data_IF_106918263524
#
_entry.id   IF_106918263524
#
_cell.length_a   1.000
_cell.length_b   1.000
_cell.length_c   1.000
_cell.angle_alpha   90.00
_cell.angle_beta   90.00
_cell.angle_gamma   90.00
#
_symmetry.space_group_name_H-M   'P 1'
#
loop_
_entity.id
_entity.type
_entity.pdbx_description
1 polymer ?
#
# COMPACT_ATOMS: atom_id res chain seq x y z
N UNK A 1 -19.64 87.30 60.03
CA UNK A 1 -18.79 87.02 60.89
C UNK A 1 -18.93 85.50 61.39
N UNK A 2 -17.68 84.70 61.05
CA UNK A 2 -17.54 83.79 61.34
C UNK A 2 -17.57 82.32 60.45
N UNK A 3 -16.37 81.72 59.50
CA UNK A 3 -15.53 81.17 59.85
C UNK A 3 -15.88 79.93 60.56
N UNK A 4 -15.97 79.09 59.41
CA UNK A 4 -15.27 77.78 59.62
C UNK A 4 -14.95 76.88 58.73
N UNK A 5 -13.38 76.31 59.27
CA UNK A 5 -12.58 75.25 58.75
C UNK A 5 -13.56 74.10 57.76
N UNK A 6 -12.99 74.11 56.65
CA UNK A 6 -13.14 72.56 55.77
C UNK A 6 -12.00 71.83 56.04
N UNK A 7 -11.92 70.47 56.46
CA UNK A 7 -11.54 69.47 56.65
C UNK A 7 -11.05 68.73 55.79
N UNK A 8 -9.96 68.72 54.78
CA UNK A 8 -10.06 67.68 53.30
C UNK A 8 -9.71 66.55 54.04
N UNK A 9 -10.89 65.70 53.96
CA UNK A 9 -10.36 64.11 53.75
C UNK A 9 -9.71 63.71 52.57
N UNK A 10 -8.38 63.19 52.58
CA UNK A 10 -6.82 62.24 51.16
C UNK A 10 -7.81 60.61 51.44
N UNK A 11 -8.60 60.47 50.24
CA UNK A 11 -8.84 58.95 49.87
C UNK A 11 -7.74 58.63 49.36
N UNK A 12 -6.55 57.69 49.80
CA UNK A 12 -5.70 56.83 48.90
C UNK A 12 -6.75 55.81 48.65
N UNK A 13 -6.55 55.72 47.24
CA UNK A 13 -6.90 54.81 46.06
C UNK A 13 -5.69 53.98 46.20
N UNK A 14 -5.90 52.75 46.56
CA UNK A 14 -5.07 51.83 46.56
C UNK A 14 -5.43 50.98 45.12
N UNK A 15 -4.85 50.77 44.17
CA UNK A 15 -5.00 50.06 42.77
C UNK A 15 -3.68 48.85 43.24
N UNK A 16 -4.96 47.68 43.74
CA UNK A 16 -4.41 46.44 43.51
C UNK A 16 -3.95 45.73 42.35
N UNK A 17 -3.22 46.13 41.38
CA UNK A 17 -3.21 45.02 40.37
C UNK A 17 -2.85 43.34 40.55
N UNK A 18 -4.40 42.86 39.78
CA UNK A 18 -4.51 42.24 39.84
C UNK A 18 -3.36 41.04 38.62
N UNK A 19 -2.46 40.59 38.97
CA UNK A 19 -1.59 39.52 37.86
C UNK A 19 -1.88 38.71 37.53
N UNK A 20 -2.92 37.92 36.22
CA UNK A 20 -3.30 37.19 35.86
C UNK A 20 -1.62 36.75 35.25
N UNK A 21 -1.37 35.35 36.67
CA UNK A 21 -0.67 33.83 35.65
C UNK A 21 -1.11 33.13 34.82
N UNK A 22 -1.22 33.65 33.30
CA UNK A 22 -1.89 32.80 32.07
C UNK A 22 -1.22 31.52 32.74
N UNK A 23 -0.97 30.50 32.85
CA UNK A 23 -0.88 28.94 32.81
C UNK A 23 -1.05 28.83 31.55
N UNK A 24 0.15 29.27 30.79
CA UNK A 24 0.56 28.48 29.52
C UNK A 24 0.53 27.13 29.23
N UNK A 25 -0.53 26.65 28.63
CA UNK A 25 -0.01 25.37 28.45
C UNK A 25 0.86 25.03 27.41
N UNK A 26 2.41 24.37 27.68
CA UNK A 26 3.00 23.91 26.71
C UNK A 26 2.46 23.21 25.98
N UNK A 27 2.40 23.84 24.58
CA UNK A 27 1.46 23.40 23.36
C UNK A 27 3.10 21.80 23.44
N UNK A 28 2.02 21.06 23.51
CA UNK A 28 2.62 19.54 22.92
C UNK A 28 3.15 19.89 21.44
N UNK A 29 4.35 19.41 21.66
CA UNK A 29 4.91 19.71 20.18
C UNK A 29 4.45 18.23 19.29
N UNK A 30 4.55 18.92 17.69
CA UNK A 30 3.77 18.05 16.92
C UNK A 30 4.13 16.87 16.56
N UNK A 31 3.87 15.51 17.20
CA UNK A 31 4.68 14.59 16.62
C UNK A 31 5.59 14.93 15.12
N UNK A 32 6.66 14.22 15.32
CA UNK A 32 8.03 14.23 14.10
C UNK A 32 6.85 13.45 13.12
N UNK A 33 7.02 14.51 11.92
CA UNK A 33 6.68 13.76 10.80
C UNK A 33 6.94 12.11 10.49
N UNK A 34 5.93 11.37 10.89
CA UNK A 34 6.36 9.65 10.56
C UNK A 34 7.32 9.82 9.32
N UNK A 35 8.13 8.89 9.38
CA UNK A 35 8.85 8.81 8.35
C UNK A 35 8.21 8.16 7.22
N UNK A 36 7.87 8.34 5.93
CA UNK A 36 7.16 7.89 5.00
C UNK A 36 7.74 6.36 4.32
N UNK A 37 6.55 5.22 4.49
CA UNK A 37 7.20 3.83 3.84
C UNK A 37 7.35 4.10 2.68
N UNK A 38 8.69 3.21 2.69
CA UNK A 38 8.83 2.61 1.52
C UNK A 38 8.72 1.08 1.31
N UNK A 39 8.05 0.17 1.08
CA UNK A 39 7.44 -1.19 0.81
C UNK A 39 7.40 -1.98 -0.18
N UNK A 40 8.78 -2.87 0.04
CA UNK A 40 8.52 -3.52 -1.29
C UNK A 40 8.08 -5.51 -1.14
N UNK A 41 7.31 -5.57 -1.95
CA UNK A 41 6.70 -6.69 -2.31
C UNK A 41 8.01 -7.72 -2.38
N UNK A 42 8.17 -8.84 -1.87
CA UNK A 42 9.85 -9.57 -2.77
C UNK A 42 8.87 -10.94 -2.96
N UNK A 43 9.01 -11.30 -4.05
CA UNK A 43 7.93 -12.78 -4.51
C UNK A 43 9.26 -13.72 -3.79
N UNK A 44 8.75 -15.04 -3.09
CA UNK A 44 9.48 -16.05 -3.06
C UNK A 44 10.19 -16.64 -3.91
N UNK A 45 9.18 -16.80 -5.59
CA UNK A 45 9.65 -17.83 -6.64
C UNK A 45 10.57 -16.25 -7.31
N UNK A 46 10.91 -15.59 -7.23
CA UNK A 46 12.18 -14.31 -7.80
C UNK A 46 12.60 -13.98 -7.48
N UNK A 47 13.71 -14.32 -6.07
CA UNK A 47 14.36 -13.76 -5.10
C UNK A 47 15.65 -12.58 -5.98
N UNK A 48 15.53 -11.40 -5.64
CA UNK A 48 16.88 -10.43 -6.48
C UNK A 48 17.79 -11.07 -5.69
N UNK A 49 18.88 -10.79 -6.85
CA UNK A 49 20.29 -11.25 -5.91
C UNK A 49 20.69 -10.34 -5.12
N UNK A 50 20.47 -8.82 -5.71
CA UNK A 50 20.95 -7.95 -4.20
C UNK A 50 19.78 -7.73 -3.71
N UNK A 51 19.70 -6.45 -2.81
CA UNK A 51 18.37 -5.51 -1.95
C UNK A 51 19.18 -4.85 -1.58
N UNK A 52 18.82 -3.37 -1.86
CA UNK A 52 19.12 -2.38 -1.46
C UNK A 52 18.80 -2.22 -0.33
N UNK A 53 19.03 -2.34 0.71
CA UNK A 53 17.71 -2.55 2.30
C UNK A 53 17.91 -1.60 2.94
N UNK A 54 18.76 -0.82 2.28
CA UNK A 54 18.73 0.90 2.94
C UNK A 54 17.92 1.98 2.42
N UNK A 55 17.26 1.94 1.58
CA UNK A 55 16.30 2.26 0.56
C UNK A 55 14.63 2.06 1.14
N UNK A 56 14.68 0.91 1.77
CA UNK A 56 13.61 0.06 2.52
C UNK A 56 13.50 0.65 4.02
N UNK A 57 11.70 0.94 4.12
CA UNK A 57 11.73 0.56 4.98
C UNK A 57 10.47 -0.81 5.94
N UNK A 58 10.14 -1.62 5.00
CA UNK A 58 9.84 -2.60 5.12
C UNK A 58 9.27 -3.55 3.73
N UNK A 59 9.74 -4.69 3.77
CA UNK A 59 9.72 -5.85 3.05
C UNK A 59 8.11 -6.68 3.56
N UNK A 60 7.43 -6.87 2.51
CA UNK A 60 6.45 -8.06 2.36
C UNK A 60 6.87 -9.37 1.58
N UNK A 61 6.90 -10.00 2.24
CA UNK A 61 7.53 -12.14 1.85
C UNK A 61 6.31 -12.20 1.36
N UNK A 62 6.33 -12.40 -0.57
CA UNK A 62 4.73 -13.20 -1.12
C UNK A 62 5.72 -14.17 -1.52
N UNK A 63 4.76 -15.56 -1.20
CA UNK A 63 3.51 -15.39 0.28
C UNK A 63 3.59 -16.86 0.81
N UNK A 64 3.02 -16.67 2.17
CA UNK A 64 2.48 -17.43 2.57
C UNK A 64 1.56 -18.06 2.07
N UNK A 65 0.84 -19.11 2.64
CA UNK A 65 -0.83 -19.92 1.99
C UNK A 65 -1.61 -20.19 2.98
N UNK A 66 -2.81 -20.60 3.22
CA UNK A 66 -3.83 -21.13 4.13
C UNK A 66 -3.79 -22.22 3.40
N UNK A 67 -3.80 -23.37 4.07
CA UNK A 67 -3.65 -24.82 4.12
C UNK A 67 -5.15 -25.40 4.08
N UNK A 68 -5.54 -26.94 4.01
CA UNK A 68 -6.78 -27.28 3.82
C UNK A 68 -7.44 -27.37 5.18
N UNK A 69 -6.36 -26.93 6.65
CA UNK A 69 -6.64 -27.00 7.60
C UNK A 69 -6.79 -25.73 8.62
N UNK A 70 -6.58 -24.43 7.21
CA UNK A 70 -6.36 -23.22 7.90
C UNK A 70 -5.35 -22.54 8.48
N UNK A 71 -4.18 -23.30 8.45
CA UNK A 71 -3.07 -22.56 8.78
C UNK A 71 -2.17 -22.25 8.10
N UNK A 72 -1.44 -20.85 8.62
CA UNK A 72 -0.29 -20.46 7.62
C UNK A 72 0.25 -21.51 7.75
N UNK A 73 1.44 -21.96 5.90
CA UNK A 73 2.57 -22.31 5.87
C UNK A 73 3.04 -21.80 4.49
N UNK A 74 4.17 -22.31 4.21
CA UNK A 74 4.45 -22.09 2.83
C UNK A 74 4.52 -23.62 2.34
N UNK A 75 3.95 -23.39 1.20
CA UNK A 75 3.73 -24.40 -0.17
C UNK A 75 5.38 -24.92 -0.46
N UNK A 76 6.09 -23.76 -0.76
CA UNK A 76 7.44 -24.27 -1.33
C UNK A 76 8.16 -23.88 0.35
N UNK A 77 9.06 -25.48 0.43
CA UNK A 77 10.07 -25.16 1.65
C UNK A 77 11.37 -24.45 1.28
N UNK A 78 11.52 -23.75 0.39
CA UNK A 78 12.73 -22.94 -0.29
C UNK A 78 12.38 -21.60 0.16
N UNK A 79 11.05 -21.25 0.30
CA UNK A 79 10.68 -19.47 1.20
C UNK A 79 10.76 -19.43 2.65
N UNK A 80 10.95 -20.85 3.46
CA UNK A 80 11.50 -20.15 4.54
C UNK A 80 13.13 -19.69 4.75
N UNK A 81 14.28 -20.46 3.80
CA UNK A 81 15.65 -20.13 3.55
C UNK A 81 15.03 -18.32 3.24
N UNK A 82 14.32 -18.36 2.08
CA UNK A 82 13.88 -16.87 1.53
C UNK A 82 13.92 -15.69 2.10
N UNK A 83 13.11 -16.42 3.16
CA UNK A 83 12.72 -14.86 4.15
C UNK A 83 13.76 -15.14 5.11
N UNK A 84 14.49 -16.02 5.34
CA UNK A 84 15.82 -15.76 6.30
C UNK A 84 16.62 -15.18 5.80
N UNK A 85 17.12 -15.04 4.67
CA UNK A 85 18.14 -13.94 4.09
C UNK A 85 17.21 -12.67 3.71
N UNK A 86 16.18 -12.45 3.59
CA UNK A 86 15.60 -10.93 3.98
C UNK A 86 15.91 -10.55 5.22
N UNK A 87 15.44 -11.34 6.69
CA UNK A 87 15.60 -10.76 7.65
C UNK A 87 17.28 -10.68 8.10
N UNK A 88 17.95 -10.96 7.00
CA UNK A 88 19.12 -11.14 7.62
C UNK A 88 19.99 -9.62 6.87
N UNK A 89 19.15 -8.75 6.37
CA UNK A 89 19.27 -7.27 5.63
C UNK A 89 18.85 -6.52 7.13
N UNK A 90 17.91 -6.89 7.79
CA UNK A 90 18.18 -6.14 9.22
C UNK A 90 19.96 -5.69 10.06
N UNK A 91 20.92 -6.90 9.72
CA UNK A 91 22.40 -6.56 10.04
C UNK A 91 22.36 -4.91 8.94
N UNK A 92 22.27 -4.97 8.07
CA UNK A 92 22.47 -3.88 7.47
C UNK A 92 21.50 -2.33 7.28
N UNK A 93 20.57 -2.76 7.66
CA UNK A 93 19.25 -1.67 7.69
C UNK A 93 18.63 -2.34 8.92
N UNK A 94 19.00 -1.55 10.57
CA UNK A 94 18.64 -2.52 11.93
C UNK A 94 16.74 -1.85 12.13
N UNK A 95 16.38 -0.49 11.30
CA UNK A 95 14.94 -0.19 10.98
C UNK A 95 14.01 -0.80 10.15
N UNK A 96 14.84 -1.71 9.42
CA UNK A 96 13.86 -2.24 8.10
C UNK A 96 12.96 -3.84 9.28
N UNK A 97 11.56 -3.70 8.90
CA UNK A 97 10.35 -4.70 9.00
C UNK A 97 10.01 -5.25 8.10
N UNK A 98 10.33 -6.67 8.31
CA UNK A 98 9.78 -7.53 7.14
C UNK A 98 8.52 -8.31 8.07
N UNK A 99 7.62 -8.48 6.55
CA UNK A 99 6.49 -9.24 7.12
C UNK A 99 6.03 -10.31 5.95
N UNK A 100 5.62 -11.03 6.60
CA UNK A 100 5.09 -12.39 5.64
C UNK A 100 3.87 -11.57 5.12
N UNK A 101 3.53 -11.89 3.89
CA UNK A 101 2.11 -11.53 3.11
C UNK A 101 1.58 -13.15 2.88
N UNK A 102 0.31 -13.23 3.13
CA UNK A 102 -0.60 -14.36 3.10
C UNK A 102 -1.60 -14.39 1.94
N UNK A 103 -1.73 -15.22 1.08
CA UNK A 103 -2.62 -14.44 0.15
C UNK A 103 -1.87 -14.65 -1.26
N UNK A 104 -2.88 -13.55 -1.87
CA UNK A 104 -2.32 -13.18 -3.47
C UNK A 104 -2.71 -13.89 -4.72
N UNK A 105 -2.65 -13.88 -6.03
CA UNK A 105 -4.23 -13.80 -6.27
C UNK A 105 -4.08 -15.26 -6.60
N UNK A 106 -5.23 -16.17 -6.65
CA UNK A 106 -5.50 -17.43 -6.74
C UNK A 106 -5.17 -18.48 -5.57
N UNK A 107 -4.87 -17.36 -4.75
CA UNK A 107 -5.26 -17.92 -3.33
C UNK A 107 -6.30 -18.18 -2.16
N UNK A 108 -6.69 -19.12 -2.40
CA UNK A 108 -8.12 -20.06 -1.37
C UNK A 108 -7.79 -19.98 -0.09
N UNK A 109 -9.10 -20.37 0.77
CA UNK A 109 -9.00 -20.32 2.00
C UNK A 109 -9.11 -19.46 2.81
N UNK A 110 -9.34 -18.47 2.51
CA UNK A 110 -9.85 -17.24 3.38
C UNK A 110 -11.03 -17.33 4.13
N UNK A 111 -12.30 -17.34 2.76
CA UNK A 111 -13.58 -17.38 3.06
C UNK A 111 -13.84 -18.52 4.29
N UNK A 112 -13.38 -19.57 3.88
CA UNK A 112 -13.05 -20.67 5.72
C UNK A 112 -12.57 -20.33 6.87
N UNK A 113 -11.37 -19.56 6.62
CA UNK A 113 -10.61 -19.05 7.66
C UNK A 113 -11.25 -18.23 8.57
N UNK A 114 -12.49 -16.93 7.72
CA UNK A 114 -12.87 -16.12 8.48
C UNK A 114 -14.19 -16.38 8.62
N UNK A 115 -14.63 -17.88 8.04
CA UNK A 115 -16.19 -18.27 8.70
C UNK A 115 -16.49 -18.03 10.14
N UNK A 116 -16.26 -18.46 11.04
CA UNK A 116 -16.56 -18.69 12.40
C UNK A 116 -15.58 -18.43 13.27
N UNK A 117 -16.08 -18.21 14.30
CA UNK A 117 -15.01 -17.67 15.31
C UNK A 117 -14.17 -18.75 15.94
N UNK A 118 -13.87 -19.77 15.51
CA UNK A 118 -13.56 -20.91 15.63
C UNK A 118 -12.38 -21.15 14.63
N UNK A 119 -12.81 -20.84 13.52
CA UNK A 119 -11.64 -20.77 12.24
C UNK A 119 -11.19 -19.17 12.47
N UNK A 120 -11.63 -18.15 12.67
CA UNK A 120 -10.81 -17.23 12.56
C UNK A 120 -9.61 -17.47 13.64
N UNK A 121 -9.59 -17.98 14.67
CA UNK A 121 -8.80 -17.82 16.16
C UNK A 121 -8.03 -19.25 15.60
N UNK A 122 -8.67 -20.27 15.12
CA UNK A 122 -7.62 -21.46 14.62
C UNK A 122 -6.20 -20.25 13.87
N UNK A 123 -6.96 -19.86 12.68
CA UNK A 123 -6.07 -19.20 11.86
C UNK A 123 -5.08 -18.23 12.51
N UNK A 124 -5.68 -17.08 13.42
CA UNK A 124 -5.18 -15.83 13.62
C UNK A 124 -4.11 -16.61 14.95
N UNK A 125 -4.10 -17.76 15.38
CA UNK A 125 -3.16 -18.49 16.29
C UNK A 125 -1.76 -18.79 15.66
N UNK A 126 -2.17 -19.68 13.95
CA UNK A 126 -1.83 -20.24 13.36
C UNK A 126 -0.64 -19.47 13.08
N UNK A 127 -0.82 -17.87 12.17
CA UNK A 127 -0.40 -17.05 11.57
C UNK A 127 0.68 -16.62 13.12
N UNK A 128 0.42 -16.37 14.15
CA UNK A 128 1.25 -15.87 14.95
C UNK A 128 2.50 -16.66 15.43
N UNK A 129 2.06 -18.25 15.36
CA UNK A 129 3.06 -18.93 15.32
C UNK A 129 4.18 -19.64 14.37
N UNK A 130 3.51 -18.64 12.89
CA UNK A 130 4.32 -18.76 11.79
C UNK A 130 4.96 -17.72 12.04
N UNK A 131 4.20 -16.49 12.40
CA UNK A 131 4.98 -15.33 12.32
C UNK A 131 6.87 -15.62 13.64
N UNK A 132 6.34 -16.23 14.79
CA UNK A 132 7.40 -16.28 16.00
C UNK A 132 8.59 -17.22 15.40
N UNK A 133 8.09 -18.45 14.51
CA UNK A 133 8.68 -19.42 13.88
C UNK A 133 10.02 -18.60 12.97
N UNK A 134 9.47 -18.08 12.40
CA UNK A 134 10.20 -17.40 11.35
C UNK A 134 10.84 -15.86 12.03
N UNK A 135 10.25 -15.45 13.16
CA UNK A 135 11.18 -13.89 13.29
C UNK A 135 10.60 -12.95 12.64
N UNK A 136 9.55 -13.34 11.85
CA UNK A 136 9.00 -12.05 11.07
C UNK A 136 8.34 -10.83 11.59
N UNK A 137 8.37 -9.58 11.70
CA UNK A 137 7.71 -8.96 12.25
C UNK A 137 6.40 -8.39 12.30
N UNK A 138 5.47 -8.94 11.33
CA UNK A 138 4.42 -8.89 11.20
C UNK A 138 3.14 -9.41 10.26
N UNK A 139 1.97 -9.37 9.99
CA UNK A 139 1.67 -10.22 8.99
C UNK A 139 0.94 -9.30 8.21
N UNK A 140 1.08 -9.20 6.87
CA UNK A 140 -0.01 -8.87 5.63
C UNK A 140 -1.03 -9.79 4.60
N UNK A 141 -2.18 -9.14 4.46
CA UNK A 141 -2.93 -10.05 4.14
C UNK A 141 -3.42 -9.98 2.95
N UNK A 142 -3.05 -10.39 2.00
CA UNK A 142 -3.30 -10.24 0.40
C UNK A 142 -4.34 -11.12 -0.34
N UNK A 143 -5.85 -10.88 0.02
CA UNK A 143 -6.99 -11.81 -0.22
C UNK A 143 -7.95 -11.50 -1.23
N UNK A 144 -7.77 -11.65 -2.13
CA UNK A 144 -7.57 -11.69 -4.14
C UNK A 144 -8.88 -12.28 -4.36
N UNK A 145 -10.31 -11.74 -4.04
CA UNK A 145 -11.13 -10.65 -3.12
C UNK A 145 -11.90 -11.23 -2.27
N UNK A 146 -12.33 -10.31 -0.90
CA UNK A 146 -13.29 -11.06 -0.59
C UNK A 146 -14.90 -11.09 -1.35
N UNK A 147 -15.62 -11.44 -0.55
CA UNK A 147 -17.03 -11.91 -1.04
C UNK A 147 -17.03 -11.83 -2.99
N UNK A 148 -15.72 -12.44 -3.35
CA UNK A 148 -15.85 -12.12 -4.86
C UNK A 148 -15.45 -13.66 -5.31
N UNK A 149 -15.56 -14.94 -6.48
CA UNK A 149 -15.43 -15.39 -6.77
C UNK A 149 -14.39 -15.14 -8.26
N UNK A 150 -13.69 -14.23 -8.77
CA UNK A 150 -12.64 -13.84 -9.47
C UNK A 150 -11.44 -14.76 -8.67
N UNK A 151 -11.29 -15.10 -10.07
CA UNK A 151 -9.70 -16.08 -10.02
C UNK A 151 -10.21 -17.16 -9.74
N UNK A 152 -11.03 -17.78 -9.32
CA UNK A 152 -11.66 -18.91 -9.47
C UNK A 152 -11.64 -19.15 -8.07
N UNK A 153 -11.14 -18.57 -7.15
CA UNK A 153 -11.49 -18.84 -5.49
C UNK A 153 -12.86 -19.05 -4.80
N UNK A 154 -13.10 -19.58 -3.42
CA UNK A 154 -14.20 -19.99 -2.71
C UNK A 154 -14.42 -18.62 -2.10
N UNK A 155 -15.67 -18.00 -2.02
CA UNK A 155 -16.53 -16.67 -1.72
C UNK A 155 -17.78 -17.05 -1.02
N UNK A 156 -17.84 -15.92 -0.04
CA UNK A 156 -19.36 -16.00 0.36
C UNK A 156 -19.89 -14.73 0.52
N UNK A 157 -21.28 -14.48 0.87
CA UNK A 157 -21.48 -12.85 0.53
C UNK A 157 -21.65 -12.20 2.41
N UNK A 158 -21.58 -13.17 3.01
CA UNK A 158 -21.01 -12.92 4.70
C UNK A 158 -18.92 -12.84 4.85
N UNK A 159 -18.25 -12.91 3.65
CA UNK A 159 -17.41 -12.66 3.50
C UNK A 159 -17.03 -11.48 4.06
N UNK A 160 -18.10 -10.01 3.17
CA UNK A 160 -17.55 -8.62 3.85
C UNK A 160 -18.05 -8.82 5.44
N UNK A 161 -18.52 -9.31 6.18
CA UNK A 161 -18.92 -8.69 7.55
C UNK A 161 -17.02 -10.11 8.34
N UNK A 162 -16.94 -10.86 7.48
CA UNK A 162 -16.34 -12.00 8.30
C UNK A 162 -14.73 -11.60 8.05
N UNK A 163 -14.23 -10.81 7.15
CA UNK A 163 -13.07 -10.17 7.32
C UNK A 163 -12.79 -9.00 8.03
N UNK A 164 -13.78 -8.47 8.54
CA UNK A 164 -13.17 -7.43 9.41
C UNK A 164 -13.45 -8.12 11.18
N UNK A 165 -14.04 -9.13 11.03
CA UNK A 165 -13.65 -10.10 12.18
C UNK A 165 -12.44 -10.93 12.39
N UNK A 166 -12.09 -11.19 11.15
CA UNK A 166 -10.80 -11.94 11.14
C UNK A 166 -9.78 -11.33 11.57
N UNK A 167 -9.63 -9.91 10.66
CA UNK A 167 -8.74 -8.57 11.34
C UNK A 167 -8.61 -8.41 12.42
N UNK A 168 -10.24 -8.06 13.36
CA UNK A 168 -9.95 -7.88 14.71
C UNK A 168 -9.24 -9.37 15.62
N UNK A 169 -9.82 -10.30 15.13
CA UNK A 169 -9.41 -11.66 15.66
C UNK A 169 -7.88 -11.62 15.71
N UNK A 170 -7.68 -11.66 14.70
CA UNK A 170 -5.78 -10.99 14.70
C UNK A 170 -5.14 -10.58 14.88
N UNK A 171 -5.65 -8.81 15.11
CA UNK A 171 -5.28 -7.87 16.26
C UNK A 171 -5.03 -8.70 17.41
N UNK A 172 -6.11 -8.82 17.95
CA UNK A 172 -6.19 -9.32 19.15
C UNK A 172 -4.82 -10.48 19.41
N UNK A 173 -5.14 -11.45 18.68
CA UNK A 173 -3.54 -12.72 18.88
C UNK A 173 -2.17 -11.81 18.55
N UNK A 174 -2.15 -11.16 17.53
CA UNK A 174 -0.61 -10.45 17.55
C UNK A 174 -0.38 -9.41 18.48
N UNK A 175 -0.90 -8.53 19.47
CA UNK A 175 -1.17 -7.67 20.55
C UNK A 175 -0.91 -8.61 21.47
N UNK A 176 -1.35 -9.81 21.92
CA UNK A 176 -1.05 -11.14 22.94
C UNK A 176 0.16 -11.21 22.66
N UNK A 177 0.65 -11.36 21.48
CA UNK A 177 1.67 -12.49 21.29
C UNK A 177 2.62 -11.09 21.44
N UNK A 178 2.82 -9.53 20.94
CA UNK A 178 3.77 -8.55 21.36
C UNK A 178 3.59 -8.22 22.66
N UNK A 179 2.80 -8.26 23.80
CA UNK A 179 2.70 -8.07 24.89
C UNK A 179 4.16 -9.08 25.82
N UNK A 180 3.65 -10.30 24.95
CA UNK A 180 4.18 -12.06 25.75
C UNK A 180 5.92 -12.24 25.01
N UNK A 181 6.16 -11.05 24.05
CA UNK A 181 7.65 -11.07 23.75
C UNK A 181 8.19 -9.90 23.81
N UNK A 182 7.68 -9.44 25.09
CA UNK A 182 8.03 -7.72 25.28
C UNK A 182 8.09 -6.71 24.44
N UNK A 183 7.32 -6.93 22.97
CA UNK A 183 7.38 -5.78 21.91
C UNK A 183 6.36 -4.33 22.27
N UNK A 184 6.92 -3.41 21.86
CA UNK A 184 5.56 -2.22 22.23
C UNK A 184 6.20 -1.20 21.74
N UNK A 185 5.07 -0.28 21.51
CA UNK A 185 5.12 1.07 20.36
C UNK A 185 5.42 0.51 18.92
N UNK A 186 6.25 1.21 17.89
CA UNK A 186 6.77 0.85 16.60
C UNK A 186 7.44 -0.60 16.84
N UNK A 187 8.20 -1.18 18.12
CA UNK A 187 8.72 -2.83 17.78
C UNK A 187 7.53 -4.11 17.77
N UNK A 188 5.89 -3.22 18.39
CA UNK A 188 4.78 -4.31 17.67
C UNK A 188 5.01 -5.27 16.66
N UNK A 189 4.24 -6.23 16.55
CA UNK A 189 3.70 -7.01 15.44
C UNK A 189 2.62 -6.33 14.74
N UNK A 190 3.30 -6.25 13.14
CA UNK A 190 2.48 -5.63 12.53
C UNK A 190 0.61 -6.33 11.77
N UNK A 191 -0.27 -5.41 11.40
CA UNK A 191 -0.79 -5.92 10.72
C UNK A 191 -0.85 -5.22 9.36
N UNK A 192 -1.46 -5.06 8.07
CA UNK A 192 -1.74 -4.78 6.88
C UNK A 192 -2.57 -5.54 5.85
N UNK A 193 -2.72 -5.02 4.79
CA UNK A 193 -3.55 -5.79 3.97
C UNK A 193 -3.52 -4.92 2.60
N UNK A 194 -3.02 -5.71 1.59
CA UNK A 194 -3.63 -5.27 0.75
C UNK A 194 -4.51 -5.08 -0.26
N UNK A 195 -5.29 -3.82 -0.74
CA UNK A 195 -6.68 -3.45 -0.90
C UNK A 195 -6.62 -2.95 -2.22
N UNK A 196 -7.72 -3.35 -2.36
CA UNK A 196 -8.22 -2.38 -3.71
C UNK A 196 -9.38 -1.66 -3.79
N UNK A 197 -10.08 -1.26 -5.24
CA UNK A 197 -10.75 -0.17 -5.10
C UNK A 197 -12.09 -0.51 -5.53
N UNK A 198 -13.07 0.09 -5.88
CA UNK A 198 -14.53 -0.48 -6.58
C UNK A 198 -15.51 -1.49 -5.48
N UNK A 199 -15.71 -2.96 -6.54
CA UNK A 199 -16.07 -3.78 -6.13
C UNK A 199 -15.95 -4.51 -4.70
N UNK A 200 -14.04 -4.21 -4.47
CA UNK A 200 -13.77 -4.74 -3.03
C UNK A 200 -14.55 -3.51 -1.48
N UNK A 201 -14.98 -2.46 -2.17
CA UNK A 201 -15.63 -1.81 -1.50
C UNK A 201 -17.43 -2.29 -0.97
N UNK A 202 -17.43 -2.41 -1.89
CA UNK A 202 -18.76 -3.66 -1.51
C UNK A 202 -19.12 -4.44 -0.99
N UNK A 203 -17.52 -5.26 -1.20
CA UNK A 203 -17.56 -6.48 -0.59
C UNK A 203 -16.99 -6.33 1.21
N UNK A 204 -16.42 -5.37 0.97
CA UNK A 204 -15.78 -5.22 2.72
C UNK A 204 -16.36 -3.99 3.46
N UNK A 205 -15.90 -4.09 4.76
CA UNK A 205 -16.70 -3.14 5.75
C UNK A 205 -15.20 -1.86 5.76
N UNK A 206 -14.92 -1.10 4.87
CA UNK A 206 -13.51 -0.40 4.68
C UNK A 206 -13.46 0.40 5.93
N UNK A 207 -14.78 1.29 6.65
CA UNK A 207 -15.25 2.10 7.20
C UNK A 207 -14.72 1.90 8.54
N UNK A 208 -14.83 0.41 8.81
CA UNK A 208 -14.78 -0.51 10.07
C UNK A 208 -13.65 -1.47 10.41
N UNK A 209 -13.13 -1.61 9.03
CA UNK A 209 -11.87 -2.79 9.26
C UNK A 209 -10.26 -1.81 9.45
N UNK A 210 -10.21 -1.00 9.16
CA UNK A 210 -8.87 0.22 9.16
C UNK A 210 -8.31 -0.01 10.39
N UNK A 211 -9.91 0.35 11.39
CA UNK A 211 -9.09 0.24 13.32
C UNK A 211 -8.53 -0.62 13.14
N UNK A 212 -8.21 -1.88 12.76
CA UNK A 212 -7.30 -3.38 13.13
C UNK A 212 -6.26 -3.32 12.31
N UNK A 213 -5.82 -1.99 11.41
CA UNK A 213 -4.66 -2.24 10.74
C UNK A 213 -3.49 -1.11 10.95
N UNK A 214 -2.16 -1.52 10.88
CA UNK A 214 -1.36 -0.51 10.83
C UNK A 214 -1.56 0.33 9.57
N UNK A 215 -1.16 -0.58 8.42
CA UNK A 215 -1.43 0.49 7.36
C UNK A 215 -2.38 -0.60 6.23
N UNK A 216 -2.89 0.26 5.05
CA UNK A 216 -3.24 -0.51 4.17
C UNK A 216 -2.45 0.07 2.97
N UNK A 217 -2.33 -1.34 2.01
CA UNK A 217 -1.25 -1.46 0.56
C UNK A 217 -2.09 -1.06 -0.72
N UNK A 218 -2.71 0.06 -0.63
CA UNK A 218 -3.70 0.11 -2.48
C UNK A 218 -2.96 -0.38 -3.52
N UNK A 219 -3.52 -1.48 -3.90
CA UNK A 219 -2.75 -1.45 -5.59
C UNK A 219 -3.16 -0.75 -6.30
N UNK A 220 -2.65 0.19 -6.53
CA UNK A 220 -2.83 1.14 -7.65
C UNK A 220 -2.40 0.43 -8.75
N UNK A 221 -2.64 -0.28 -9.57
CA UNK A 221 -2.36 -0.65 -10.60
C UNK A 221 -3.38 -1.80 -11.51
N UNK A 222 -2.93 -2.64 -12.22
CA UNK A 222 -4.24 -3.40 -13.06
C UNK A 222 -5.47 -2.82 -13.42
N UNK A 223 -5.56 -1.83 -13.59
CA UNK A 223 -6.57 -0.92 -13.73
C UNK A 223 -7.25 -1.08 -15.26
N UNK A 224 -5.74 -1.54 -16.00
CA UNK A 224 -6.38 -1.67 -17.21
C UNK A 224 -5.44 -3.68 -17.64
N UNK A 225 -5.89 -4.45 -17.90
CA UNK A 225 -5.30 -5.79 -17.98
C UNK A 225 -5.99 -6.85 -19.18
N UNK A 226 -5.77 -7.99 -18.60
CA UNK A 226 -6.30 -8.73 -19.73
C UNK A 226 -8.18 -9.15 -19.82
N UNK A 227 -8.52 -8.39 -18.84
CA UNK A 227 -10.20 -8.54 -18.39
C UNK A 227 -11.14 -7.07 -18.70
N UNK A 228 -10.19 -6.74 -19.71
CA UNK A 228 -10.55 -5.21 -20.23
C UNK A 228 -10.70 -5.31 -21.72
N UNK A 229 -11.78 -4.54 -22.27
CA UNK A 229 -12.00 -4.47 -23.60
C UNK A 229 -11.17 -3.83 -24.55
N UNK A 230 -10.07 -2.62 -23.48
CA UNK A 230 -9.43 -1.54 -24.32
C UNK A 230 -8.17 -1.58 -23.86
N UNK A 231 -7.31 -0.85 -24.28
CA UNK A 231 -6.06 -0.51 -23.52
C UNK A 231 -6.36 0.55 -22.60
N UNK A 232 -5.25 0.84 -21.86
CA UNK A 232 -5.44 2.21 -21.00
C UNK A 232 -4.08 2.22 -20.42
N UNK A 233 -4.11 3.17 -19.00
CA UNK A 233 -3.13 3.04 -17.83
C UNK A 233 -3.11 2.09 -17.11
N UNK A 234 -2.64 1.02 -16.83
CA UNK A 234 -2.62 0.51 -16.18
C UNK A 234 -2.59 0.66 -14.71
N UNK A 235 -1.65 1.94 -14.75
CA UNK A 235 -1.18 2.24 -13.06
C UNK A 235 -1.12 4.20 -13.13
N UNK A 236 -2.26 4.49 -14.08
CA UNK A 236 -2.18 5.77 -14.43
C UNK A 236 -2.56 6.29 -12.84
N UNK A 237 -1.74 7.70 -12.51
CA UNK A 237 -2.24 8.26 -11.27
C UNK A 237 -3.28 8.94 -11.65
N UNK A 238 -3.70 9.48 -12.70
CA UNK A 238 -5.41 10.27 -12.99
C UNK A 238 -6.23 9.88 -14.03
N UNK A 239 -6.91 10.44 -14.43
CA UNK A 239 -8.00 9.70 -15.94
C UNK A 239 -7.41 10.44 -16.92
N UNK A 240 -6.97 9.63 -17.61
CA UNK A 240 -6.35 10.10 -19.03
C UNK A 240 -7.53 10.84 -19.77
N UNK A 241 -7.22 11.42 -20.61
CA UNK A 241 -8.37 13.04 -21.68
C UNK A 241 -9.34 12.00 -22.38
N UNK A 242 -8.66 10.53 -22.80
CA UNK A 242 -9.38 9.40 -23.59
C UNK A 242 -10.04 8.31 -22.63
N UNK A 243 -10.28 8.39 -21.40
CA UNK A 243 -10.51 7.69 -20.22
C UNK A 243 -12.50 7.75 -20.72
N UNK A 244 -12.95 6.89 -20.33
CA UNK A 244 -14.38 6.52 -20.36
C UNK A 244 -14.91 7.29 -18.70
N UNK A 245 -16.02 7.60 -18.74
CA UNK A 245 -16.58 7.98 -17.11
C UNK A 245 -16.37 6.72 -16.49
N UNK A 246 -15.40 6.90 -15.72
CA UNK A 246 -15.47 5.97 -14.53
C UNK A 246 -14.21 5.04 -15.01
N UNK A 247 -13.42 5.54 -15.61
CA UNK A 247 -12.52 4.03 -15.75
C UNK A 247 -11.56 4.49 -14.53
N UNK A 248 -10.43 3.32 -14.10
CA UNK A 248 -9.89 3.26 -13.15
C UNK A 248 -8.57 4.13 -12.99
N UNK A 249 -8.22 4.69 -12.18
CA UNK A 249 -6.75 5.53 -11.83
C UNK A 249 -6.51 5.81 -9.91
N UNK A 250 -5.22 5.51 -9.76
CA UNK A 250 -4.95 5.90 -8.71
C UNK A 250 -5.33 7.05 -7.52
N UNK A 251 -5.73 7.94 -8.23
CA UNK A 251 -6.29 9.19 -7.52
C UNK A 251 -7.91 8.77 -7.63
N UNK A 252 -8.73 8.24 -7.68
CA UNK A 252 -9.59 7.77 -7.37
C UNK A 252 -10.04 6.62 -6.44
N UNK A 253 -8.66 5.95 -6.67
CA UNK A 253 -9.14 4.62 -5.48
C UNK A 253 -8.26 5.35 -4.36
N UNK A 254 -7.46 5.94 -3.71
CA UNK A 254 -7.04 6.57 -3.13
C UNK A 254 -8.54 7.57 -2.67
N UNK A 255 -9.24 8.34 -3.11
CA UNK A 255 -10.09 8.46 -2.74
C UNK A 255 -11.16 8.26 -2.07
N UNK A 256 -11.38 7.11 -3.05
CA UNK A 256 -12.57 5.82 -2.44
C UNK A 256 -12.30 5.66 -1.26
N UNK A 257 -10.67 5.22 -0.32
CA UNK A 257 -10.33 5.22 0.67
C UNK A 257 -10.46 6.22 1.54
N UNK A 258 -10.05 7.38 1.39
CA UNK A 258 -10.18 8.74 2.23
C UNK A 258 -11.59 8.71 2.89
N UNK A 259 -12.62 8.61 1.34
CA UNK A 259 -14.28 8.59 1.56
C UNK A 259 -15.00 7.71 2.83
N UNK A 260 -13.92 6.93 3.17
CA UNK A 260 -14.58 5.96 4.07
C UNK A 260 -14.14 6.04 5.55
N UNK A 261 -13.49 7.31 5.55
CA UNK A 261 -13.35 7.56 7.42
C UNK A 261 -11.54 6.81 7.13
N UNK A 262 -11.35 6.52 6.18
CA UNK A 262 -9.44 5.77 6.59
C UNK A 262 -8.57 7.11 6.92
N UNK A 263 -7.91 7.33 7.56
CA UNK A 263 -7.00 8.13 8.35
C UNK A 263 -5.85 7.66 7.06
N UNK A 264 -5.43 8.99 6.79
CA UNK A 264 -4.72 9.28 5.21
C UNK A 264 -3.02 8.76 5.57
N UNK A 265 -2.61 8.80 7.15
CA UNK A 265 -1.56 8.22 7.05
C UNK A 265 -1.41 6.89 7.37
N UNK A 266 -2.74 5.81 7.20
CA UNK A 266 -2.48 4.74 7.10
C UNK A 266 -2.80 4.50 5.43
N UNK A 267 -2.75 4.80 4.67
CA UNK A 267 -2.45 4.74 3.14
C UNK A 267 -1.67 4.55 2.65
N UNK A 268 -1.02 3.64 1.94
CA UNK A 268 0.29 3.26 1.31
C UNK A 268 -0.33 3.22 -0.32
N UNK A 269 0.13 4.32 -1.14
CA UNK A 269 0.06 3.90 -2.47
C UNK A 269 0.89 2.52 -3.44
N UNK A 270 0.48 1.87 -3.98
CA UNK A 270 1.05 1.16 -4.43
C UNK A 270 1.35 1.06 -6.00
N UNK A 271 2.56 1.05 -6.69
CA UNK A 271 2.94 1.29 -7.69
C UNK A 271 3.31 -0.41 -8.09
N UNK A 272 3.33 -0.31 -9.95
CA UNK A 272 3.56 -1.27 -10.57
C UNK A 272 5.30 -1.51 -10.97
N UNK A 273 6.44 -1.89 -10.89
CA UNK A 273 7.19 -2.63 -11.24
C UNK A 273 7.33 -3.26 -12.72
N UNK A 274 6.42 -3.29 -13.10
CA UNK A 274 5.90 -4.06 -14.45
C UNK A 274 5.08 -3.32 -15.31
N UNK A 275 4.81 -3.83 -16.50
CA UNK A 275 3.90 -3.22 -17.75
C UNK A 275 3.15 -4.02 -18.06
N UNK A 276 2.23 -4.04 -19.01
CA UNK A 276 1.23 -4.85 -19.67
C UNK A 276 0.77 -4.64 -20.97
N UNK A 277 1.00 -5.84 -21.60
CA UNK A 277 1.48 -5.60 -23.26
C UNK A 277 -0.14 -6.37 -23.90
N UNK A 278 -0.36 -4.98 -24.84
CA UNK A 278 -1.55 -5.71 -26.06
C UNK A 278 -1.34 -5.45 -27.07
N UNK A 279 -1.65 -6.67 -28.21
CA UNK A 279 -1.35 -6.45 -29.37
C UNK A 279 -2.51 -6.54 -30.59
N UNK A 280 -2.38 -6.13 -32.00
CA UNK A 280 -3.57 -6.10 -32.51
C UNK A 280 -4.38 -4.74 -32.19
N UNK A 281 -3.62 -3.85 -31.42
CA UNK A 281 -4.37 -2.62 -31.21
C UNK A 281 -4.66 -1.15 -32.28
N UNK A 282 -5.74 -1.13 -32.26
CA UNK A 282 -6.70 -0.23 -33.44
C UNK A 282 -5.13 1.83 -32.83
N UNK A 283 -4.81 1.66 -33.90
CA UNK A 283 -3.56 2.75 -34.31
C UNK A 283 -4.45 4.46 -33.99
N UNK A 284 -5.59 4.32 -33.57
CA UNK A 284 -5.92 5.86 -32.85
C UNK A 284 -5.32 5.80 -31.62
N UNK A 285 -4.91 7.23 -31.72
CA UNK A 285 -4.20 7.94 -30.11
C UNK A 285 -3.20 7.02 -29.77
N UNK A 286 -2.24 6.53 -31.04
CA UNK A 286 -1.70 5.75 -30.65
C UNK A 286 -1.41 4.78 -29.49
N UNK A 287 -2.73 3.82 -29.83
CA UNK A 287 -3.42 3.00 -29.26
C UNK A 287 -3.66 3.21 -27.73
N UNK A 288 -3.62 4.52 -27.17
CA UNK A 288 -4.36 4.48 -26.19
C UNK A 288 -5.62 4.91 -26.08
N UNK A 289 -6.53 3.77 -24.84
CA UNK A 289 -8.21 3.93 -25.40
C UNK A 289 -8.38 3.20 -25.95
N UNK A 290 -7.83 2.02 -26.57
CA UNK A 290 -8.23 1.44 -28.00
C UNK A 290 -8.39 0.03 -27.78
N UNK A 291 -9.35 -0.58 -29.12
CA UNK A 291 -9.45 -2.19 -28.68
C UNK A 291 -8.57 -2.60 -29.39
N UNK A 292 -8.17 -4.38 -28.81
CA UNK A 292 -6.94 -4.56 -29.08
C UNK A 292 -7.88 -6.39 -29.27
N UNK A 293 -6.78 -6.79 -30.12
CA UNK A 293 -6.87 -8.01 -30.38
C UNK A 293 -6.44 -9.49 -29.41
N UNK A 294 -5.58 -9.25 -28.91
CA UNK A 294 -4.68 -10.52 -27.72
C UNK A 294 -4.04 -9.00 -26.46
N UNK A 295 -4.25 -9.87 -25.68
CA UNK A 295 -3.43 -9.65 -24.50
C UNK A 295 -1.96 -10.17 -24.48
N UNK A 296 -1.00 -9.76 -24.40
CA UNK A 296 0.70 -10.29 -24.55
C UNK A 296 1.18 -10.33 -23.09
N UNK A 297 0.63 -10.24 -22.18
CA UNK A 297 1.25 -10.24 -20.65
C UNK A 297 1.84 -9.65 -20.00
N UNK A 298 2.72 -9.41 -18.90
CA UNK A 298 3.12 -8.81 -18.33
C UNK A 298 4.98 -8.66 -18.79
N UNK A 299 5.39 -7.46 -18.28
CA UNK A 299 6.53 -7.06 -19.07
C UNK A 299 7.30 -6.30 -17.69
N UNK A 300 8.46 -7.12 -17.12
CA UNK A 300 9.43 -6.61 -16.32
C UNK A 300 10.05 -5.38 -16.36
N UNK A 301 9.72 -4.46 -15.75
CA UNK A 301 10.18 -3.10 -15.93
C UNK A 301 11.82 -2.90 -16.19
N UNK A 302 12.82 -3.91 -15.78
CA UNK A 302 14.47 -4.07 -15.69
C UNK A 302 14.19 -4.76 -17.83
N UNK A 303 13.19 -5.70 -18.04
CA UNK A 303 13.04 -6.15 -19.82
C UNK A 303 12.71 -4.90 -20.23
N UNK A 304 11.83 -3.72 -20.38
CA UNK A 304 11.30 -2.74 -21.18
C UNK A 304 12.86 -1.68 -21.57
N UNK A 305 13.51 -1.45 -20.80
CA UNK A 305 14.93 -0.43 -20.75
C UNK A 305 15.60 -1.29 -22.33
N UNK A 306 15.22 -2.73 -22.21
CA UNK A 306 16.26 -3.61 -22.99
C UNK A 306 15.28 -3.01 -24.43
N UNK A 307 13.78 -3.06 -24.24
CA UNK A 307 13.31 -2.77 -25.67
C UNK A 307 13.32 -1.34 -26.83
N UNK A 308 12.93 -0.45 -25.13
CA UNK A 308 13.24 1.27 -25.95
C UNK A 308 14.93 0.99 -26.63
N UNK A 309 15.30 0.27 -25.96
CA UNK A 309 17.16 0.67 -26.22
C UNK A 309 17.20 -0.08 -27.30
N UNK A 310 16.93 -1.76 -27.53
CA UNK A 310 17.77 -2.55 -28.71
C UNK A 310 16.07 -2.61 -29.72
N UNK A 311 15.05 -1.83 -29.81
CA UNK A 311 13.77 -1.70 -30.98
C UNK A 311 13.51 -0.48 -31.29
N UNK A 312 14.15 -0.03 -32.31
CA UNK A 312 13.96 1.26 -32.82
C UNK A 312 12.61 1.83 -33.59
N UNK A 313 11.54 0.63 -33.03
CA UNK A 313 10.22 0.72 -33.55
C UNK A 313 9.01 1.28 -32.14
N UNK A 314 9.83 0.80 -31.22
CA UNK A 314 8.94 1.44 -30.13
C UNK A 314 9.00 3.00 -29.77
N UNK A 315 7.82 3.77 -29.86
CA UNK A 315 7.94 5.53 -29.28
C UNK A 315 7.37 5.40 -28.03
N UNK A 316 8.40 6.28 -26.69
CA UNK A 316 7.63 6.35 -25.80
C UNK A 316 6.60 7.52 -25.99
N UNK A 317 5.74 7.16 -25.16
CA UNK A 317 4.90 8.39 -25.01
C UNK A 317 4.08 8.78 -23.70
N UNK A 318 4.04 9.93 -23.65
CA UNK A 318 3.67 10.68 -21.86
C UNK A 318 2.36 11.22 -22.01
N UNK A 319 1.67 10.74 -21.31
CA UNK A 319 0.22 10.98 -21.14
C UNK A 319 -0.04 12.15 -19.70
N UNK A 320 0.13 13.54 -19.98
CA UNK A 320 0.29 14.75 -18.96
C UNK A 320 -0.86 14.86 -17.51
N UNK A 321 -1.91 13.93 -18.66
CA UNK A 321 -3.37 14.00 -17.49
C UNK A 321 -3.22 13.00 -16.70
N UNK A 322 -3.09 12.16 -17.59
CA UNK A 322 -2.96 10.36 -16.36
C UNK A 322 -1.69 10.58 -15.64
N UNK A 323 -0.68 11.25 -15.71
CA UNK A 323 0.76 11.19 -15.13
C UNK A 323 1.53 9.84 -15.86
N UNK A 324 1.22 9.27 -16.75
CA UNK A 324 1.79 8.01 -16.91
C UNK A 324 2.32 7.94 -18.38
N UNK A 325 3.62 7.09 -18.97
CA UNK A 325 4.07 6.42 -19.86
C UNK A 325 2.78 5.44 -20.48
N UNK A 326 3.78 5.60 -21.47
CA UNK A 326 3.47 4.00 -22.45
C UNK A 326 3.98 4.16 -23.64
N UNK A 327 3.91 2.71 -23.72
CA UNK A 327 5.06 2.75 -25.24
C UNK A 327 3.76 1.96 -26.50
N UNK A 328 4.60 2.60 -27.77
CA UNK A 328 3.83 2.55 -29.05
C UNK A 328 4.58 2.01 -29.88
N UNK A 329 4.57 0.83 -30.64
CA UNK A 329 4.46 0.16 -32.18
C UNK A 329 3.99 0.36 -32.80
N UNK A 330 3.78 1.29 -33.76
CA UNK A 330 2.59 1.50 -35.15
C UNK A 330 2.67 0.42 -35.62
N UNK A 331 3.72 -0.32 -36.23
CA UNK A 331 4.23 -1.25 -37.56
C UNK A 331 3.23 -2.48 -36.52
N UNK A 332 4.22 -3.14 -35.47
CA UNK A 332 3.16 -4.25 -35.08
C UNK A 332 2.00 -4.27 -34.28
N UNK A 333 1.65 -2.83 -33.85
CA UNK A 333 0.38 -2.46 -32.99
C UNK A 333 0.49 -2.96 -32.17
N UNK A 334 1.35 -2.77 -31.17
CA UNK A 334 1.68 -3.15 -29.93
C UNK A 334 1.88 -1.84 -28.62
N UNK A 335 0.75 -2.07 -28.07
CA UNK A 335 0.84 -1.44 -27.10
C UNK A 335 0.96 -1.65 -25.82
N UNK A 336 2.13 -1.04 -24.78
CA UNK A 336 2.83 -1.73 -23.71
C UNK A 336 2.42 0.07 -22.39
N UNK A 337 2.06 -0.33 -21.73
CA UNK A 337 1.32 0.50 -20.49
C UNK A 337 2.43 0.33 -19.37
N UNK A 338 2.86 0.76 -18.50
CA UNK A 338 3.92 0.97 -17.34
C UNK A 338 3.95 1.86 -16.97
N UNK A 339 4.97 1.85 -15.50
CA UNK A 339 5.76 2.95 -14.93
C UNK A 339 7.02 2.82 -14.78
N UNK A 340 7.85 4.77 -14.81
CA UNK A 340 9.05 4.74 -15.41
C UNK A 340 9.48 5.80 -14.15
N UNK A 341 10.68 6.10 -14.10
CA UNK A 341 11.08 7.00 -12.80
C UNK A 341 10.45 8.65 -13.14
N UNK A 342 9.78 8.65 -14.24
CA UNK A 342 8.94 10.30 -14.61
C UNK A 342 7.40 9.84 -13.69
N UNK A 343 6.83 8.70 -13.97
CA UNK A 343 5.20 8.51 -13.50
C UNK A 343 5.85 8.16 -12.03
N UNK A 344 6.61 7.52 -11.27
CA UNK A 344 6.80 6.90 -10.35
C UNK A 344 7.22 8.33 -8.93
N UNK A 345 8.00 9.42 -10.08
CA UNK A 345 8.45 10.46 -8.87
C UNK A 345 7.07 11.57 -8.75
N UNK A 346 6.04 11.35 -9.78
CA UNK A 346 4.80 11.61 -9.70
C UNK A 346 3.74 11.53 -8.60
N UNK A 347 3.49 10.58 -9.00
CA UNK A 347 3.14 9.30 -7.31
C UNK A 347 3.83 9.52 -6.63
N UNK A 348 5.07 9.87 -5.81
CA UNK A 348 5.62 10.34 -4.84
C UNK A 348 5.60 11.94 -4.07
N UNK A 349 5.32 12.83 -5.35
CA UNK A 349 4.67 14.00 -5.17
C UNK A 349 3.34 13.96 -4.21
N UNK A 350 2.87 13.25 -5.19
CA UNK A 350 1.12 13.03 -5.15
C UNK A 350 0.98 12.35 -3.36
N UNK A 351 1.61 11.73 -2.87
CA UNK A 351 1.68 11.20 -1.87
C UNK A 351 2.43 11.94 -0.82
N UNK A 352 3.01 12.63 -0.79
CA UNK A 352 3.45 13.95 0.07
C UNK A 352 2.57 14.59 0.37
N UNK A 353 2.01 15.46 -1.23
CA UNK A 353 0.88 16.51 -1.34
C UNK A 353 -0.64 16.30 -0.56
N UNK A 354 -0.61 14.92 -0.02
CA UNK A 354 -1.66 13.81 0.28
C UNK A 354 -1.95 13.61 1.27
N UNK A 355 -0.30 13.78 2.24
CA UNK A 355 0.20 13.10 3.36
C UNK A 355 -0.30 12.05 3.44
N UNK A 356 -0.36 11.24 2.43
CA UNK A 356 -0.15 9.85 2.64
C UNK A 356 1.14 8.97 3.46
N UNK A 357 0.60 7.58 3.73
CA UNK A 357 1.71 7.24 4.99
C UNK A 357 2.84 6.53 3.83
N UNK A 358 2.71 6.31 2.70
CA UNK A 358 3.46 5.84 2.01
C UNK A 358 3.77 5.60 0.68
N UNK A 359 4.16 4.95 -0.23
CA UNK A 359 4.62 4.05 -1.07
C UNK A 359 4.70 2.70 -0.84
N UNK A 360 4.08 1.65 -1.90
CA UNK A 360 4.59 0.27 -1.86
C UNK A 360 4.83 -0.36 -3.17
N UNK A 361 5.46 -1.46 -3.44
CA UNK A 361 5.51 -1.56 -5.04
C UNK A 361 5.43 -3.46 -5.11
N UNK A 362 4.86 -3.61 -6.57
CA UNK A 362 4.76 -4.98 -6.58
C UNK A 362 5.91 -5.10 -8.09
N UNK A 363 7.00 -5.81 -7.85
CA UNK A 363 7.50 -6.17 -6.67
C UNK A 363 8.93 -5.95 -7.26
N UNK A 364 9.82 -6.06 -6.23
CA UNK A 364 11.50 -5.76 -6.33
C UNK A 364 12.37 -6.37 -7.43
N UNK A 365 12.55 -7.90 -7.84
CA UNK A 365 12.77 -8.21 -8.71
C UNK A 365 13.17 -8.05 -10.42
N UNK A 366 11.93 -6.76 -10.58
CA UNK A 366 11.10 -6.54 -12.08
C UNK A 366 12.01 -5.20 -12.37
N UNK A 367 12.99 -4.78 -10.92
CA UNK A 367 13.55 -3.44 -11.01
C UNK A 367 15.20 -4.07 -10.79
N UNK A 368 15.27 -4.48 -11.59
CA UNK A 368 16.75 -5.03 -11.97
C UNK A 368 18.07 -4.09 -11.50
N UNK A 369 18.01 -2.63 -11.89
CA UNK A 369 18.73 -1.53 -11.63
C UNK A 369 18.35 -0.68 -10.31
N UNK A 370 17.70 -1.08 -9.76
CA UNK A 370 17.25 -0.12 -8.89
C UNK A 370 16.82 1.59 -9.31
N UNK A 371 15.67 1.35 -9.98
CA UNK A 371 15.89 2.58 -11.17
C UNK A 371 14.22 3.14 -10.48
N UNK A 372 13.32 2.75 -10.69
CA UNK A 372 12.05 2.53 -10.15
C UNK A 372 12.35 3.08 -8.39
N UNK A 373 13.11 2.11 -7.68
CA UNK A 373 13.63 2.45 -6.14
C UNK A 373 14.50 3.57 -5.84
N UNK A 374 15.28 3.85 -6.66
CA UNK A 374 15.53 4.95 -6.58
C UNK A 374 14.78 6.16 -6.70
N UNK A 375 14.04 6.42 -7.83
CA UNK A 375 13.00 7.38 -7.94
C UNK A 375 11.74 7.71 -6.27
N UNK A 376 11.66 6.01 -6.09
CA UNK A 376 10.71 6.56 -4.70
C UNK A 376 11.60 6.51 -3.58
N UNK A 377 12.91 6.22 -3.57
CA UNK A 377 13.58 6.52 -1.64
C UNK A 377 14.09 7.85 -2.47
N UNK A 378 14.52 8.65 -3.32
CA UNK A 378 14.75 10.20 -3.61
C UNK A 378 13.83 11.32 -3.37
N UNK A 379 12.65 10.16 -3.53
CA UNK A 379 11.34 11.72 -3.46
C UNK A 379 10.49 11.46 -2.22
N UNK A 380 10.63 10.16 -1.82
CA UNK A 380 9.72 10.39 -0.45
C UNK A 380 11.04 10.90 1.08
N UNK A 381 12.36 11.26 0.67
CA UNK A 381 13.18 12.00 1.15
C UNK A 381 13.20 13.47 0.95
#
# INVERSE_FOLDING_TARGET
>A
MLESLGKRIAISVVTGALACLASGKAAVPAPAPEEFRVIAYVAGWSMPATISAEKLTHINFAFARIDGNGRVVFEDPRYAAALKSLLALKQRNPRLRVLVSVGGWQADGFSDAALTAESRNKFALSAVAFLRAHRADGIDLDWEYPGQGVAGIKFRAEDKQNFTLLLKTLREQLDAASDADDRSGPDRYLLTIASADREYFEHTEMDRLHVHLDWLNIMGYDFFNSLTETTGHHAGLHASEFAAPGDRNADASVRQHLAAGIPREKLVLGVAFYGRGFAGVNPANNGLHQPYERYEGDHPYGGMSDLLICSENFVRYWDERASAPYLWNAEARLFITYEDPQSIRAKAKYVRDHGLGGMMFWELSQDRNDELLDAIATSMH
#
